data_IF_535881631785
#
_entry.id   IF_535881631785
#
_cell.length_a   1.000
_cell.length_b   1.000
_cell.length_c   1.000
_cell.angle_alpha   90.00
_cell.angle_beta   90.00
_cell.angle_gamma   90.00
#
_symmetry.space_group_name_H-M   'P 1'
#
loop_
_entity.id
_entity.type
_entity.pdbx_description
1 polymer ?
#
# COMPACT_ATOMS: atom_id res chain seq x y z
N UNK A 1 -28.19 2.76 -7.10
CA UNK A 1 -28.73 2.29 -6.05
C UNK A 1 -29.79 1.43 -6.24
N UNK A 2 -29.39 0.40 -5.42
CA UNK A 2 -30.95 -0.79 -5.60
C UNK A 2 -32.07 -0.13 -4.70
N UNK A 3 -32.60 0.02 -4.97
CA UNK A 3 -34.28 0.42 -4.35
C UNK A 3 -34.34 -0.57 -2.98
N UNK A 4 -34.43 0.50 -2.00
CA UNK A 4 -34.91 -0.47 -0.89
C UNK A 4 -36.02 -1.21 -0.84
N UNK A 5 -36.18 -2.75 0.08
CA UNK A 5 -37.03 -3.10 -0.13
C UNK A 5 -38.45 -2.76 0.33
N UNK A 6 -39.68 -2.72 0.07
CA UNK A 6 -40.93 -2.22 0.67
C UNK A 6 -40.82 -2.48 2.31
N UNK A 7 -40.14 -2.11 2.82
CA UNK A 7 -39.79 -2.49 4.47
C UNK A 7 -41.59 -2.84 4.94
N UNK A 8 -42.26 -2.12 5.25
CA UNK A 8 -44.02 -1.99 5.58
C UNK A 8 -45.10 -3.28 5.15
N UNK A 9 -44.19 -4.33 4.11
CA UNK A 9 -44.96 -5.62 3.37
C UNK A 9 -44.20 -6.56 4.27
N UNK A 10 -43.03 -5.90 5.40
CA UNK A 10 -42.38 -7.41 5.94
C UNK A 10 -42.91 -7.57 7.35
N UNK A 11 -43.13 -8.76 7.67
CA UNK A 11 -43.17 -8.93 9.56
C UNK A 11 -41.77 -9.12 10.14
N UNK A 12 -42.24 -8.81 11.32
CA UNK A 12 -41.33 -8.80 12.50
C UNK A 12 -40.11 -9.52 12.24
N UNK A 13 -40.60 -10.76 12.28
CA UNK A 13 -39.48 -11.85 11.70
C UNK A 13 -38.89 -11.56 10.45
N UNK A 14 -39.42 -11.70 9.70
CA UNK A 14 -38.78 -11.22 8.21
C UNK A 14 -38.08 -10.36 8.25
N UNK A 15 -38.09 -8.91 8.96
CA UNK A 15 -37.07 -7.75 9.09
C UNK A 15 -35.97 -8.16 10.37
N UNK A 16 -36.43 -8.90 11.15
CA UNK A 16 -35.11 -9.49 12.12
C UNK A 16 -34.26 -9.95 11.61
N UNK A 17 -34.48 -11.05 10.42
CA UNK A 17 -33.73 -11.78 9.69
C UNK A 17 -32.95 -10.96 8.66
N UNK A 18 -33.44 -10.59 7.84
CA UNK A 18 -33.02 -8.86 7.05
C UNK A 18 -31.67 -8.36 7.51
N UNK A 19 -32.62 -7.58 9.01
CA UNK A 19 -31.07 -7.32 9.80
C UNK A 19 -29.93 -7.92 10.06
N UNK A 20 -29.81 -9.34 10.30
CA UNK A 20 -29.22 -10.42 10.95
C UNK A 20 -28.21 -10.61 9.83
N UNK A 21 -28.97 -10.91 8.76
CA UNK A 21 -28.52 -11.15 7.15
C UNK A 21 -27.27 -9.81 6.77
N UNK A 22 -27.90 -8.67 6.93
CA UNK A 22 -27.03 -7.82 6.47
C UNK A 22 -26.15 -7.20 7.33
N UNK A 23 -26.68 -7.44 8.86
CA UNK A 23 -25.26 -6.91 9.78
C UNK A 23 -23.81 -8.38 9.64
N UNK A 24 -24.17 -9.51 9.47
CA UNK A 24 -23.34 -10.78 9.01
C UNK A 24 -22.55 -10.18 7.15
N UNK A 25 -23.40 -9.74 6.76
CA UNK A 25 -22.74 -9.15 5.47
C UNK A 25 -21.81 -7.83 5.74
N UNK A 26 -21.99 -6.81 6.42
CA UNK A 26 -21.31 -5.93 7.10
C UNK A 26 -19.78 -6.29 7.75
N UNK A 27 -20.04 -7.14 8.55
CA UNK A 27 -19.11 -7.61 9.45
C UNK A 27 -17.78 -8.80 8.51
N UNK A 28 -18.20 -8.86 7.49
CA UNK A 28 -17.52 -9.30 6.27
C UNK A 28 -16.71 -9.03 5.69
N UNK A 29 -17.22 -7.95 5.23
CA UNK A 29 -17.26 -6.37 4.55
C UNK A 29 -15.88 -5.40 5.74
N UNK A 30 -16.17 -5.24 6.64
CA UNK A 30 -15.54 -4.68 7.72
C UNK A 30 -14.14 -5.46 7.94
N UNK A 31 -14.29 -6.42 7.92
CA UNK A 31 -13.09 -7.53 7.96
C UNK A 31 -12.01 -7.55 7.17
N UNK A 32 -12.46 -7.80 5.78
CA UNK A 32 -11.68 -7.21 4.78
C UNK A 32 -10.98 -6.30 4.50
N UNK A 33 -12.17 -4.98 4.85
CA UNK A 33 -11.26 -3.36 5.03
C UNK A 33 -10.62 -3.53 6.10
N UNK A 34 -10.47 -4.30 7.12
CA UNK A 34 -9.59 -3.89 8.20
C UNK A 34 -8.21 -5.10 7.84
N UNK A 35 -8.37 -5.74 6.64
CA UNK A 35 -7.28 -6.56 6.00
C UNK A 35 -5.95 -6.00 5.79
N UNK A 36 -6.81 -5.54 4.69
CA UNK A 36 -6.53 -4.23 3.24
C UNK A 36 -5.67 -3.15 3.67
N UNK A 37 -6.43 -2.34 4.35
CA UNK A 37 -5.79 -1.56 5.77
C UNK A 37 -4.62 -1.26 5.97
N UNK A 38 -4.33 -2.79 6.55
CA UNK A 38 -3.47 -3.13 7.57
C UNK A 38 -2.16 -3.21 6.80
N UNK A 39 -2.33 -3.71 5.68
CA UNK A 39 -1.37 -4.12 4.33
C UNK A 39 -0.73 -3.13 3.60
N UNK A 40 -1.60 -2.16 4.10
CA UNK A 40 -1.52 -0.71 3.08
C UNK A 40 -0.53 0.26 4.31
N UNK A 41 -0.86 -0.18 5.63
CA UNK A 41 -0.10 0.79 6.36
C UNK A 41 0.96 0.41 6.73
N UNK A 42 1.21 -1.05 7.22
CA UNK A 42 2.62 -1.47 7.02
C UNK A 42 3.71 -1.15 5.32
N UNK A 43 3.02 -1.11 4.55
CA UNK A 43 3.80 -0.88 3.00
C UNK A 43 3.76 0.72 3.23
N UNK A 44 2.78 1.68 3.41
CA UNK A 44 3.43 2.75 3.32
C UNK A 44 4.19 3.22 4.47
N UNK A 45 4.31 2.77 6.15
CA UNK A 45 5.25 3.07 6.97
C UNK A 45 7.10 2.05 6.40
N UNK A 46 6.95 1.62 5.55
CA UNK A 46 8.13 1.08 4.90
C UNK A 46 8.34 2.19 3.84
N UNK A 47 7.86 2.75 3.10
CA UNK A 47 7.86 3.79 1.90
C UNK A 47 8.74 5.15 2.95
N UNK A 48 8.00 5.25 3.82
CA UNK A 48 8.52 5.97 4.73
C UNK A 48 9.80 6.02 5.24
N UNK A 49 10.16 4.88 5.81
CA UNK A 49 11.31 4.39 6.22
C UNK A 49 12.41 4.21 5.29
N UNK A 50 12.36 4.26 4.48
CA UNK A 50 13.32 3.99 3.07
C UNK A 50 13.72 5.49 2.69
N UNK A 51 12.48 6.21 2.74
CA UNK A 51 12.95 7.60 2.46
C UNK A 51 13.34 8.34 3.52
N UNK A 52 13.50 8.23 4.29
CA UNK A 52 14.58 8.66 5.12
C UNK A 52 15.33 8.27 5.59
N UNK A 53 16.01 7.12 5.23
CA UNK A 53 17.20 5.93 4.93
C UNK A 53 17.61 7.06 3.73
N UNK A 54 16.93 7.25 2.77
CA UNK A 54 17.75 7.61 1.37
C UNK A 54 18.05 9.05 1.76
N UNK A 55 17.40 10.01 2.93
CA UNK A 55 17.14 11.39 3.40
C UNK A 55 16.34 12.52 2.10
N UNK A 56 15.42 11.12 1.79
CA UNK A 56 14.31 11.92 0.52
C UNK A 56 14.84 11.94 -0.75
N UNK A 57 16.15 10.92 -1.24
CA UNK A 57 16.64 11.00 -2.24
C UNK A 57 16.24 9.68 -2.90
N UNK A 58 15.57 9.45 -3.81
CA UNK A 58 15.67 8.37 -5.35
C UNK A 58 17.13 7.35 -4.75
N UNK A 59 16.82 5.97 -5.67
CA UNK A 59 17.65 5.36 -5.94
C UNK A 59 18.65 5.78 -7.08
N UNK A 60 17.56 6.65 -7.64
CA UNK A 60 19.06 7.49 -9.13
C UNK A 60 19.42 8.63 -8.90
N UNK A 61 19.25 9.63 -7.81
CA UNK A 61 19.83 10.52 -7.28
C UNK A 61 21.08 10.51 -6.67
N UNK A 62 21.53 9.10 -6.02
CA UNK A 62 22.89 8.64 -5.58
C UNK A 62 23.49 7.93 -7.06
N UNK A 63 22.71 8.29 -7.74
CA UNK A 63 23.61 7.63 -9.44
C UNK A 63 24.98 8.48 -9.87
N UNK A 64 25.94 8.90 -9.86
CA UNK A 64 26.80 9.81 -10.62
C UNK A 64 27.06 9.39 -12.19
N UNK A 65 26.07 10.02 -12.40
CA UNK A 65 26.01 10.06 -14.37
C UNK A 65 27.23 10.45 -15.35
N UNK A 66 27.71 11.30 -14.73
CA UNK A 66 29.06 11.43 -15.52
C UNK A 66 30.04 10.54 -15.20
N UNK A 67 29.98 9.39 -13.86
CA UNK A 67 31.70 9.31 -13.45
C UNK A 67 30.81 7.99 -14.70
N UNK A 68 29.77 7.52 -14.34
CA UNK A 68 29.28 6.41 -15.00
C UNK A 68 29.17 6.78 -16.97
N UNK A 69 29.41 7.74 -17.30
CA UNK A 69 29.12 8.40 -18.79
C UNK A 69 30.43 8.13 -19.46
N UNK A 70 31.43 8.27 -17.75
CA UNK A 70 33.02 8.40 -18.19
C UNK A 70 33.38 6.56 -18.33
N UNK A 71 33.42 6.04 -17.62
CA UNK A 71 33.79 4.31 -17.68
C UNK A 71 32.83 3.70 -18.93
N UNK A 72 31.79 4.32 -19.32
CA UNK A 72 30.99 3.56 -20.64
C UNK A 72 32.10 3.82 -21.92
N UNK A 73 32.29 5.39 -21.62
CA UNK A 73 33.16 5.62 -22.65
C UNK A 73 34.76 5.88 -22.78
N UNK A 74 34.99 4.91 -21.74
CA UNK A 74 36.17 4.19 -21.53
C UNK A 74 37.45 5.24 -21.18
N UNK A 75 37.14 6.39 -20.75
CA UNK A 75 37.32 7.97 -19.92
C UNK A 75 38.12 7.21 -18.53
N UNK A 76 37.35 6.45 -17.73
CA UNK A 76 37.60 6.17 -16.09
C UNK A 76 37.41 4.28 -16.50
N UNK A 77 38.02 4.07 -15.09
CA UNK A 77 37.39 2.54 -14.51
C UNK A 77 36.88 2.78 -14.00
N UNK A 78 35.49 1.74 -13.37
CA UNK A 78 35.13 1.61 -12.29
C UNK A 78 35.70 1.68 -11.26
N UNK A 79 35.05 2.47 -9.97
CA UNK A 79 35.84 2.50 -8.70
C UNK A 79 35.14 1.68 -7.87
N UNK A 80 35.67 0.80 -7.38
CA UNK A 80 35.40 -0.39 -6.52
C UNK A 80 35.23 0.52 -5.05
N UNK A 81 34.16 0.56 -4.33
CA UNK A 81 34.53 0.79 -3.54
C UNK A 81 34.93 0.06 -2.40
N UNK A 82 36.02 1.08 -1.44
CA UNK A 82 36.59 0.80 -0.49
C UNK A 82 35.31 0.68 0.54
N UNK A 83 35.28 -0.83 0.68
CA UNK A 83 34.81 -1.03 1.93
C UNK A 83 35.33 0.00 3.69
N UNK A 84 35.26 0.92 3.71
CA UNK A 84 35.38 1.33 5.32
C UNK A 84 35.15 1.22 6.54
N UNK A 85 35.59 0.58 7.37
CA UNK A 85 35.70 0.30 8.29
C UNK A 85 34.34 0.41 9.64
#
# INVERSE_FOLDING_TARGET
>A
MEPLPDLGSLSDDELKKEIDQLKEQEREISYQRRILHGKIDILRAELVARLQKTGGKGVLESVDVESLTAILSGKAAPKVADEEE
#
